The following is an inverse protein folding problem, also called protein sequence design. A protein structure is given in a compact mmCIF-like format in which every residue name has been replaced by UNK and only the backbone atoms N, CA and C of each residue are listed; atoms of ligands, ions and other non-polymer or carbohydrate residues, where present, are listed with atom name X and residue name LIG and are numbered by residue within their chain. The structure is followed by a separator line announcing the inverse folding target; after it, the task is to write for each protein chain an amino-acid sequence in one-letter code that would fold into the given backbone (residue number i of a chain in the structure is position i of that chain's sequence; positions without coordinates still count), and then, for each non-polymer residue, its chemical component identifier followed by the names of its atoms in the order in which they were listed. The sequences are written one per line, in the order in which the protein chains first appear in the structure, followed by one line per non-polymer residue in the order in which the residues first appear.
data_IF_041522781546
#
_entry.id   IF_041522781546
#
_cell.length_a   1.000
_cell.length_b   1.000
_cell.length_c   1.000
_cell.angle_alpha   90.00
_cell.angle_beta   90.00
_cell.angle_gamma   90.00
#
_symmetry.space_group_name_H-M   'P 1'
#
loop_
_entity.id
_entity.type
_entity.pdbx_description
1 polymer ?
#
# COMPACT_ATOMS: atom_id res chain seq x y z
N UNK A 1 -33.31 -26.34 -28.80
CA UNK A 1 -34.32 -25.33 -28.27
C UNK A 1 -34.03 -24.43 -27.90
N UNK A 2 -33.56 -23.55 -27.93
CA UNK A 2 -32.41 -21.92 -27.41
C UNK A 2 -33.94 -22.01 -25.94
N UNK A 3 -33.27 -21.71 -24.44
CA UNK A 3 -34.17 -21.61 -23.27
C UNK A 3 -34.27 -20.26 -23.75
N UNK A 4 -36.10 -19.90 -22.98
CA UNK A 4 -36.47 -18.48 -23.29
C UNK A 4 -35.92 -17.68 -22.01
N UNK A 5 -35.90 -16.27 -22.66
CA UNK A 5 -35.68 -15.48 -21.90
C UNK A 5 -35.88 -15.90 -20.37
N UNK A 6 -36.83 -16.09 -19.98
CA UNK A 6 -37.13 -16.36 -18.55
C UNK A 6 -36.48 -17.79 -17.59
N UNK A 7 -36.32 -18.84 -18.58
CA UNK A 7 -35.63 -19.55 -17.98
C UNK A 7 -34.32 -19.20 -18.09
N UNK A 8 -33.81 -18.44 -18.89
CA UNK A 8 -32.42 -17.92 -18.92
C UNK A 8 -32.00 -17.20 -17.47
N UNK A 9 -32.84 -16.43 -17.29
CA UNK A 9 -32.89 -14.89 -16.24
C UNK A 9 -32.67 -15.73 -14.67
N UNK A 10 -33.90 -17.04 -14.34
CA UNK A 10 -33.92 -18.01 -13.64
C UNK A 10 -32.71 -18.89 -12.95
N UNK A 11 -31.95 -19.46 -14.31
CA UNK A 11 -30.24 -20.05 -14.24
C UNK A 11 -29.91 -18.84 -13.49
N UNK A 12 -29.60 -17.83 -14.29
CA UNK A 12 -28.71 -16.69 -13.77
C UNK A 12 -28.95 -16.38 -12.03
N UNK A 13 -30.35 -16.16 -11.66
CA UNK A 13 -30.37 -16.07 -10.51
C UNK A 13 -29.79 -16.93 -9.54
N UNK A 14 -30.42 -18.15 -9.52
CA UNK A 14 -29.99 -19.40 -9.26
C UNK A 14 -28.38 -19.10 -9.00
N UNK A 15 -27.51 -18.99 -9.93
CA UNK A 15 -26.18 -19.31 -10.07
C UNK A 15 -25.87 -17.77 -9.28
N UNK A 16 -26.27 -16.67 -9.07
CA UNK A 16 -25.86 -15.42 -8.11
C UNK A 16 -26.36 -16.02 -6.99
N UNK A 17 -27.18 -16.80 -7.16
CA UNK A 17 -27.62 -16.57 -5.76
C UNK A 17 -26.65 -17.11 -4.37
N UNK A 18 -25.84 -17.61 -4.76
CA UNK A 18 -24.49 -17.82 -3.85
C UNK A 18 -23.94 -17.00 -3.51
N UNK A 19 -23.77 -15.87 -4.28
CA UNK A 19 -23.03 -14.91 -4.12
C UNK A 19 -24.03 -13.80 -3.56
N UNK A 20 -25.11 -14.23 -3.18
CA UNK A 20 -26.18 -13.03 -2.27
C UNK A 20 -25.89 -13.61 -0.66
N UNK A 21 -24.81 -12.78 0.03
CA UNK A 21 -24.88 -12.45 1.27
C UNK A 21 -25.80 -11.94 2.20
N UNK A 22 -27.01 -12.28 3.13
CA UNK A 22 -27.14 -12.07 4.66
C UNK A 22 -26.39 -11.38 5.06
N UNK A 23 -27.04 -10.25 6.10
CA UNK A 23 -26.51 -9.89 7.12
C UNK A 23 -26.13 -10.90 8.16
N UNK A 24 -26.92 -11.70 8.42
CA UNK A 24 -26.01 -13.06 9.05
C UNK A 24 -24.72 -13.29 8.50
N UNK A 25 -24.57 -13.75 7.44
CA UNK A 25 -22.94 -14.46 6.96
C UNK A 25 -22.02 -13.20 6.44
N UNK A 26 -22.32 -11.79 6.77
CA UNK A 26 -21.58 -10.26 6.84
C UNK A 26 -20.79 -10.88 8.33
N UNK A 27 -21.85 -11.07 9.49
CA UNK A 27 -21.65 -11.22 10.57
C UNK A 27 -20.99 -12.71 10.91
N UNK A 28 -20.92 -13.40 10.38
CA UNK A 28 -19.88 -14.74 10.72
C UNK A 28 -18.52 -14.42 10.05
N UNK A 29 -18.17 -14.34 8.93
CA UNK A 29 -17.00 -13.59 7.96
C UNK A 29 -16.61 -12.29 9.22
N UNK A 30 -17.22 -11.26 9.76
CA UNK A 30 -16.57 -10.25 10.50
C UNK A 30 -16.13 -11.14 11.78
N UNK A 31 -16.85 -12.29 12.70
CA UNK A 31 -16.34 -13.26 13.54
C UNK A 31 -14.91 -13.71 13.33
N UNK A 32 -15.01 -14.47 12.24
CA UNK A 32 -14.28 -14.70 11.72
C UNK A 32 -12.85 -14.24 11.08
N UNK A 33 -12.96 -13.03 11.10
CA UNK A 33 -11.88 -12.25 10.81
C UNK A 33 -11.16 -11.78 12.12
N UNK A 34 -12.16 -11.22 13.12
CA UNK A 34 -11.75 -11.14 14.24
C UNK A 34 -10.40 -11.97 14.90
N UNK A 35 -11.18 -13.60 14.95
CA UNK A 35 -10.92 -14.50 15.52
C UNK A 35 -9.13 -14.79 15.22
N UNK A 36 -8.99 -15.20 13.66
CA UNK A 36 -7.91 -14.82 13.00
C UNK A 36 -7.02 -13.37 13.43
N UNK A 37 -7.39 -12.32 13.24
CA UNK A 37 -6.89 -11.21 13.89
C UNK A 37 -6.02 -11.48 15.58
N UNK A 38 -7.15 -12.31 16.22
CA UNK A 38 -6.33 -12.86 17.35
C UNK A 38 -5.66 -13.69 17.82
N UNK A 39 -5.18 -14.73 16.70
CA UNK A 39 -4.42 -15.53 16.38
C UNK A 39 -3.28 -15.42 15.64
N UNK A 40 -3.40 -14.10 14.96
CA UNK A 40 -1.90 -13.62 14.37
C UNK A 40 -1.01 -12.61 15.60
N UNK A 41 -2.11 -11.59 16.58
CA UNK A 41 -1.43 -11.49 17.27
C UNK A 41 -0.93 -12.27 18.68
N UNK A 42 -1.27 -13.22 18.76
CA UNK A 42 -0.79 -14.29 19.65
C UNK A 42 0.99 -15.19 19.06
N UNK A 43 1.58 -14.86 19.66
CA UNK A 43 3.01 -15.57 19.84
C UNK A 43 3.11 -17.13 19.44
N UNK A 44 1.88 -17.76 20.48
CA UNK A 44 1.71 -19.19 19.89
C UNK A 44 1.12 -19.79 19.15
N UNK A 45 0.27 -18.85 18.12
CA UNK A 45 -0.45 -19.43 16.45
C UNK A 45 -0.17 -18.34 15.62
N UNK A 46 0.93 -17.11 15.77
CA UNK A 46 1.06 -16.22 14.69
C UNK A 46 1.35 -17.20 13.64
N UNK A 47 2.41 -18.31 13.58
CA UNK A 47 3.15 -18.66 12.72
C UNK A 47 1.99 -19.46 11.33
N UNK A 48 0.80 -19.96 11.82
CA UNK A 48 -0.07 -21.01 11.75
C UNK A 48 -1.22 -19.44 11.35
N UNK A 49 -1.20 -18.67 11.45
CA UNK A 49 -2.57 -17.71 11.42
C UNK A 49 -2.76 -17.15 9.95
N UNK A 50 -3.65 -17.06 9.41
CA UNK A 50 -3.75 -16.63 8.29
C UNK A 50 -3.48 -15.18 8.07
N UNK A 51 -4.17 -14.25 8.65
CA UNK A 51 -4.28 -12.93 9.08
C UNK A 51 -2.79 -12.53 10.06
N UNK A 52 -1.55 -12.28 9.38
CA UNK A 52 -0.35 -12.32 10.22
C UNK A 52 -0.12 -11.37 11.33
N UNK A 53 -1.10 -10.17 11.00
CA UNK A 53 -1.11 -9.25 11.84
C UNK A 53 0.74 -8.30 12.31
N UNK A 54 1.33 -8.26 11.19
CA UNK A 54 2.59 -7.95 11.19
C UNK A 54 3.11 -6.77 12.13
N UNK A 55 4.19 -6.36 12.78
CA UNK A 55 4.23 -4.95 13.54
C UNK A 55 5.33 -4.16 12.20
N UNK A 56 4.53 -3.10 12.12
CA UNK A 56 4.85 -1.71 11.73
C UNK A 56 6.10 -1.03 11.97
N UNK A 57 5.93 -1.24 13.46
CA UNK A 57 6.96 -0.22 14.47
C UNK A 57 6.67 1.29 14.36
N UNK A 58 5.64 1.68 13.63
CA UNK A 58 4.72 2.90 13.76
C UNK A 58 4.41 3.44 15.37
N UNK A 59 4.32 3.98 15.97
CA UNK A 59 3.92 4.07 17.35
C UNK A 59 2.80 4.65 17.83
N UNK A 60 2.65 5.90 17.15
CA UNK A 60 1.76 7.22 17.13
C UNK A 60 1.64 7.78 15.82
N UNK A 61 0.41 8.25 15.61
CA UNK A 61 -0.22 8.80 14.35
C UNK A 61 0.77 10.45 14.61
N UNK A 62 1.00 10.86 13.28
CA UNK A 62 1.60 12.61 13.71
C UNK A 62 0.93 13.47 14.52
N UNK A 63 1.69 14.98 15.05
CA UNK A 63 1.44 15.23 15.92
C UNK A 63 1.14 16.86 15.54
N UNK A 64 1.78 17.00 14.49
CA UNK A 64 2.09 18.05 13.28
C UNK A 64 3.13 19.33 14.37
N UNK A 65 4.23 18.54 15.06
CA UNK A 65 5.61 18.63 15.39
C UNK A 65 6.69 18.40 14.59
N UNK A 66 5.99 17.70 13.28
CA UNK A 66 7.08 17.14 12.16
C UNK A 66 7.20 18.61 11.32
N UNK A 67 8.71 18.44 10.80
CA UNK A 67 9.21 19.75 9.97
C UNK A 67 10.29 19.07 9.20
N UNK A 68 10.34 19.01 7.77
CA UNK A 68 11.20 19.01 7.05
C UNK A 68 10.95 18.83 5.36
N UNK A 69 11.90 18.55 4.82
CA UNK A 69 11.86 17.67 3.08
C UNK A 69 12.15 16.49 3.26
N UNK A 70 11.26 15.61 2.51
CA UNK A 70 11.31 14.17 2.68
C UNK A 70 10.63 13.76 1.14
N UNK A 71 11.76 12.41 0.80
CA UNK A 71 11.31 11.86 -0.79
C UNK A 71 10.05 10.83 0.00
N UNK A 72 9.54 10.48 -0.82
CA UNK A 72 8.89 9.42 -0.71
C UNK A 72 8.29 8.42 -2.04
N UNK A 73 8.48 6.96 -1.92
CA UNK A 73 8.05 6.15 -2.46
C UNK A 73 7.03 5.28 -2.74
N UNK A 74 6.34 5.39 -2.97
CA UNK A 74 4.99 4.36 -3.94
C UNK A 74 4.59 3.25 -4.62
N UNK A 75 4.94 1.90 -4.12
CA UNK A 75 5.34 0.79 -4.85
C UNK A 75 4.51 -0.05 -3.92
N UNK A 76 3.50 -0.38 -5.25
CA UNK A 76 2.37 -1.28 -4.95
C UNK A 76 1.80 -2.41 -5.99
N UNK A 77 1.28 -1.33 -6.81
CA UNK A 77 0.13 -2.34 -8.27
C UNK A 77 1.14 -1.70 -9.62
N UNK A 78 0.79 -1.82 -10.67
CA UNK A 78 1.47 -1.19 -11.87
C UNK A 78 1.82 -0.01 -12.22
N UNK A 79 1.72 1.62 -11.23
CA UNK A 79 2.14 2.45 -11.36
C UNK A 79 3.15 2.70 -10.01
N UNK A 80 3.93 3.22 -10.09
CA UNK A 80 5.13 3.55 -9.23
C UNK A 80 5.01 5.26 -9.29
N UNK A 81 5.39 5.70 -7.99
CA UNK A 81 5.35 7.27 -7.36
C UNK A 81 6.47 7.67 -7.23
N UNK A 82 7.05 8.49 -7.36
CA UNK A 82 7.43 9.56 -6.75
C UNK A 82 7.34 10.87 -6.09
N UNK A 83 7.57 11.45 -4.95
CA UNK A 83 6.90 12.41 -3.89
C UNK A 83 8.32 12.94 -3.59
N UNK A 84 7.92 14.45 -3.54
CA UNK A 84 9.17 15.43 -2.65
C UNK A 84 7.61 15.81 -1.60
N UNK A 85 7.82 15.49 -0.41
CA UNK A 85 6.85 15.82 0.58
C UNK A 85 7.53 17.31 1.24
N UNK A 86 7.23 18.60 1.45
CA UNK A 86 7.48 19.39 2.34
C UNK A 86 6.52 19.43 3.60
N UNK A 87 7.19 19.53 4.67
CA UNK A 87 6.32 19.12 6.11
C UNK A 87 6.63 20.78 7.05
N UNK A 88 5.77 21.15 7.70
CA UNK A 88 6.08 22.79 8.35
C UNK A 88 6.74 23.88 7.82
N UNK A 89 6.30 23.67 6.40
CA UNK A 89 6.94 24.87 5.09
C UNK A 89 5.42 25.88 4.76
N UNK A 90 4.94 26.21 6.33
CA UNK A 90 3.73 27.20 5.21
C UNK A 90 4.41 28.79 5.66
N UNK A 91 3.46 29.26 4.96
CA UNK A 91 3.48 30.96 4.81
C UNK A 91 2.89 31.66 6.20
N UNK A 92 3.83 32.60 6.44
CA UNK A 92 3.28 33.24 7.69
C UNK A 92 3.51 32.56 8.86
N UNK A 93 3.92 31.26 9.54
CA UNK A 93 4.42 30.57 10.48
C UNK A 93 3.53 29.65 10.47
N UNK A 94 2.36 29.42 9.66
CA UNK A 94 1.80 28.20 9.57
C UNK A 94 2.38 26.91 9.64
N UNK A 95 1.74 25.76 9.73
CA UNK A 95 2.21 24.47 9.77
C UNK A 95 1.59 23.88 8.74
N UNK A 96 2.06 23.62 7.30
CA UNK A 96 1.54 22.91 5.88
C UNK A 96 2.62 21.80 5.97
N UNK A 97 1.61 20.88 4.82
CA UNK A 97 1.94 19.96 3.95
C UNK A 97 2.20 20.54 2.69
N UNK A 98 3.20 20.38 1.64
CA UNK A 98 3.03 20.98 0.22
C UNK A 98 3.81 19.47 -0.51
N UNK A 99 3.43 18.81 -1.26
CA UNK A 99 3.78 17.56 -2.05
C UNK A 99 3.62 17.95 -3.30
N UNK A 100 5.00 17.55 -4.49
CA UNK A 100 5.47 17.42 -5.81
C UNK A 100 5.48 15.77 -5.83
N UNK A 101 5.04 15.42 -6.86
CA UNK A 101 4.80 13.86 -7.27
C UNK A 101 5.12 13.81 -8.45
N UNK A 102 5.53 12.44 -8.85
CA UNK A 102 5.67 12.13 -10.45
C UNK A 102 5.24 9.99 -10.17
N UNK A 103 4.59 10.00 -11.21
CA UNK A 103 4.18 8.93 -11.68
C UNK A 103 5.05 8.06 -12.58
N UNK A 104 5.50 6.88 -12.40
CA UNK A 104 6.10 6.30 -13.36
C UNK A 104 5.31 4.95 -13.70
N UNK A 105 5.01 4.40 -14.91
CA UNK A 105 4.49 3.15 -15.27
C UNK A 105 5.73 1.80 -14.99
N UNK A 106 6.04 1.27 -14.15
CA UNK A 106 6.66 0.01 -14.23
C UNK A 106 6.55 -1.01 -15.30
N UNK A 107 8.02 -1.04 -16.12
CA UNK A 107 7.93 -1.94 -17.31
C UNK A 107 7.37 -3.47 -17.11
N UNK A 108 6.94 -4.07 -17.55
CA UNK A 108 6.15 -5.66 -17.10
C UNK A 108 7.70 -6.70 -16.65
N UNK A 109 8.72 -6.61 -17.65
CA UNK A 109 10.10 -7.10 -17.75
C UNK A 109 10.67 -6.83 -15.88
N UNK A 110 10.49 -5.21 -15.71
CA UNK A 110 11.08 -5.07 -14.73
C UNK A 110 10.39 -5.55 -13.35
N UNK A 111 8.60 -5.70 -13.47
CA UNK A 111 7.76 -6.46 -12.79
C UNK A 111 8.04 -7.79 -12.35
N UNK A 112 8.20 -8.38 -13.71
CA UNK A 112 8.41 -9.86 -13.41
C UNK A 112 10.14 -10.34 -13.23
N UNK A 113 10.64 -9.29 -13.85
CA UNK A 113 11.97 -10.06 -13.74
C UNK A 113 12.69 -10.27 -12.49
N UNK A 114 14.27 -9.26 -12.22
CA UNK A 114 15.13 -9.94 -11.00
C UNK A 114 14.66 -8.63 -9.98
N UNK A 115 15.10 -8.69 -8.72
CA UNK A 115 15.01 -7.85 -7.73
C UNK A 115 16.14 -6.31 -8.29
N UNK A 116 16.85 -7.13 -9.00
CA UNK A 116 18.32 -5.76 -9.56
C UNK A 116 17.55 -5.07 -10.81
N UNK A 117 16.96 -5.80 -11.98
CA UNK A 117 16.01 -5.01 -13.02
C UNK A 117 15.00 -4.15 -12.16
N UNK A 118 14.12 -4.71 -11.38
CA UNK A 118 13.10 -3.87 -10.26
C UNK A 118 13.34 -2.67 -9.67
N UNK A 119 14.36 -2.65 -8.78
CA UNK A 119 14.97 -1.73 -8.11
C UNK A 119 16.33 -1.06 -9.44
N UNK A 120 16.54 -1.26 -10.05
CA UNK A 120 17.17 -0.30 -10.95
C UNK A 120 16.59 0.71 -11.77
N UNK A 121 15.35 -0.05 -11.75
CA UNK A 121 14.13 0.70 -12.78
C UNK A 121 13.82 2.23 -11.83
N UNK A 122 13.83 1.70 -10.29
CA UNK A 122 12.97 2.42 -9.59
C UNK A 122 14.13 3.83 -8.90
N UNK A 123 15.92 3.48 -8.99
CA UNK A 123 17.05 4.28 -8.98
C UNK A 123 16.71 5.20 -10.18
N UNK A 124 16.79 4.62 -11.35
CA UNK A 124 16.51 5.35 -12.34
C UNK A 124 15.49 6.77 -12.40
N UNK A 125 14.13 6.10 -11.41
CA UNK A 125 12.66 7.31 -11.95
C UNK A 125 13.12 8.25 -10.61
N UNK A 126 13.68 7.86 -9.25
CA UNK A 126 14.14 8.41 -8.44
C UNK A 126 15.08 9.50 -8.92
N UNK A 127 16.35 9.55 -9.80
CA UNK A 127 17.23 10.05 -10.23
C UNK A 127 16.35 11.40 -11.15
N UNK A 128 15.55 10.75 -12.10
CA UNK A 128 14.95 11.39 -13.37
C UNK A 128 14.52 13.19 -12.16
N UNK A 129 12.85 12.03 -11.35
CA UNK A 129 12.27 13.10 -10.41
C UNK A 129 13.30 13.93 -9.52
N UNK A 130 14.09 13.66 -8.83
CA UNK A 130 15.15 14.58 -8.64
C UNK A 130 16.02 15.59 -9.64
N UNK A 131 16.09 15.02 -10.49
CA UNK A 131 16.70 16.28 -11.87
C UNK A 131 15.38 17.42 -11.79
N UNK A 132 14.54 16.51 -12.30
CA UNK A 132 13.48 17.71 -12.66
C UNK A 132 12.96 18.96 -11.70
N UNK A 133 13.25 18.49 -10.09
CA UNK A 133 12.84 19.41 -9.26
C UNK A 133 14.49 19.74 -8.48
N UNK A 134 15.57 19.79 -9.35
CA UNK A 134 16.40 20.43 -8.79
C UNK A 134 17.24 20.05 -7.42
N UNK A 135 17.01 18.64 -7.03
CA UNK A 135 17.52 18.15 -5.57
C UNK A 135 18.00 16.99 -5.49
N UNK A 136 18.87 17.09 -6.41
CA UNK A 136 20.48 15.97 -6.73
C UNK A 136 21.36 16.19 -5.87
N UNK A 137 21.38 17.79 -5.88
CA UNK A 137 22.50 18.11 -4.35
C UNK A 137 21.90 17.87 -3.13
N UNK A 138 21.26 17.78 -2.71
CA UNK A 138 20.47 17.62 -1.39
C UNK A 138 20.01 16.08 -0.78
N UNK A 139 21.01 15.38 0.33
CA UNK A 139 20.49 14.40 1.27
C UNK A 139 18.98 14.35 1.41
N UNK A 140 18.31 14.21 0.84
CA UNK A 140 16.76 13.90 1.94
C UNK A 140 16.52 12.77 2.70
N UNK A 141 15.75 12.84 3.46
CA UNK A 141 15.27 11.04 4.35
C UNK A 141 14.35 10.60 2.85
N UNK A 142 14.08 9.41 2.94
CA UNK A 142 13.24 8.50 1.99
C UNK A 142 12.54 7.77 2.54
N UNK A 143 10.94 7.70 2.74
CA UNK A 143 9.98 6.75 3.30
C UNK A 143 9.65 5.91 1.81
N UNK A 144 9.84 4.59 2.18
CA UNK A 144 9.22 3.64 1.27
C UNK A 144 8.10 2.97 1.82
N UNK A 145 7.21 3.95 0.96
CA UNK A 145 5.75 2.82 1.17
C UNK A 145 5.59 1.23 -0.10
N UNK A 146 6.13 0.21 0.53
CA UNK A 146 6.02 -1.00 -0.21
C UNK A 146 4.86 -2.20 0.14
N UNK A 147 3.93 -1.86 -0.49
CA UNK A 147 2.84 -2.96 -0.60
C UNK A 147 2.74 -4.24 -0.53
N UNK A 148 3.51 -4.45 0.20
CA UNK A 148 3.69 -6.19 0.18
C UNK A 148 3.58 -6.58 1.87
N UNK A 149 3.55 -7.67 2.16
CA UNK A 149 3.72 -8.43 3.68
C UNK A 149 5.02 -8.54 3.74
N UNK A 150 5.79 -7.82 4.28
CA UNK A 150 7.00 -7.29 4.82
C UNK A 150 7.19 -7.72 6.46
N UNK A 151 8.32 -8.61 7.10
CA UNK A 151 8.72 -8.94 8.25
C UNK A 151 9.47 -7.87 8.97
N UNK A 152 9.51 -6.35 9.62
CA UNK A 152 10.06 -5.76 10.13
C UNK A 152 10.64 -6.31 10.64
N UNK A 153 12.34 -5.83 11.11
CA UNK A 153 13.12 -6.22 12.16
C UNK A 153 13.23 -4.83 13.29
N UNK A 154 13.08 -3.54 12.61
CA UNK A 154 13.40 -1.85 13.15
C UNK A 154 12.75 -1.09 12.20
N UNK A 155 12.97 0.22 12.76
CA UNK A 155 12.53 1.24 12.21
C UNK A 155 13.91 1.74 11.54
N UNK A 156 14.90 2.03 11.86
CA UNK A 156 15.87 2.84 12.37
C UNK A 156 17.74 2.27 12.67
N UNK A 157 17.93 0.94 11.81
CA UNK A 157 19.14 1.28 11.68
C UNK A 157 19.93 1.85 10.58
#
# INVERSE_FOLDING_TARGET
MKPSQHDALHLVEQILSEFRLREEDLKKVMRRMQKEMDRGLKLETHEEASVKMLPTYVRSTPEGSEVGDFLSLDLGGTNFRVMLVKVGDGEEGQWSVTTKHQMYSIPEDAMTGTAEMLFDYISECISDFLDKHQMKHKKLPLGFTFSFPVRHEDIDK
#
